data_IF_095764440267
#
_entry.id   IF_095764440267
#
_cell.length_a   1.000
_cell.length_b   1.000
_cell.length_c   1.000
_cell.angle_alpha   90.00
_cell.angle_beta   90.00
_cell.angle_gamma   90.00
#
_symmetry.space_group_name_H-M   'P 1'
#
loop_
_entity.id
_entity.type
_entity.pdbx_description
1 polymer ?
#
# COMPACT_ATOMS: atom_id res chain seq x y z
N UNK A 1 -2.72 2.19 -1.82
CA UNK A 1 -2.55 1.98 -2.75
C UNK A 1 -2.00 -0.08 -2.12
N UNK A 2 -2.38 -1.19 -2.44
CA UNK A 2 -1.50 -2.48 -2.25
C UNK A 2 -0.01 -2.32 -2.93
N UNK A 3 0.79 -2.92 -2.32
CA UNK A 3 2.10 -3.30 -2.51
C UNK A 3 2.26 -3.84 -3.76
N UNK A 4 2.96 -3.84 -4.89
CA UNK A 4 3.51 -4.85 -5.97
C UNK A 4 4.02 -5.76 -5.65
N UNK A 5 4.17 -6.64 -5.24
CA UNK A 5 4.67 -7.76 -4.32
C UNK A 5 3.25 -9.34 -4.76
N UNK A 6 4.19 -10.52 -5.04
CA UNK A 6 3.55 -11.33 -5.22
C UNK A 6 2.57 -11.67 -3.90
N UNK A 7 3.28 -11.93 -2.72
CA UNK A 7 2.92 -11.71 -1.46
C UNK A 7 1.64 -11.09 -0.77
N UNK A 8 1.48 -10.06 -1.38
CA UNK A 8 0.25 -9.46 -1.09
C UNK A 8 -1.11 -10.05 -1.69
N UNK A 9 -1.01 -11.10 -2.83
CA UNK A 9 -2.34 -11.83 -3.35
C UNK A 9 -1.78 -13.49 -2.59
N UNK A 10 -0.99 -13.61 -2.79
CA UNK A 10 -0.82 -14.88 -2.09
C UNK A 10 -0.56 -15.38 -0.58
N UNK A 11 -0.03 -14.17 0.27
CA UNK A 11 -0.54 -14.73 1.79
C UNK A 11 -1.25 -14.12 2.53
N UNK A 12 -2.48 -13.35 1.94
CA UNK A 12 -3.61 -12.54 1.99
C UNK A 12 -4.62 -13.67 2.27
N UNK A 13 -4.35 -14.60 1.21
CA UNK A 13 -5.30 -15.65 0.76
C UNK A 13 -4.66 -17.18 1.11
N UNK A 14 -3.71 -17.54 0.64
CA UNK A 14 -2.91 -18.78 1.56
C UNK A 14 -1.97 -19.00 2.62
N UNK A 15 -2.19 -17.91 3.66
CA UNK A 15 -1.03 -17.77 4.41
C UNK A 15 -1.21 -18.86 5.62
N UNK A 16 -0.58 -19.09 6.74
CA UNK A 16 -1.04 -20.07 7.46
C UNK A 16 -2.05 -19.71 8.38
N UNK A 17 -2.42 -18.82 8.87
CA UNK A 17 -3.14 -17.97 9.78
C UNK A 17 -4.96 -17.86 8.93
N UNK A 18 -5.01 -17.90 7.60
CA UNK A 18 -6.70 -17.63 6.87
C UNK A 18 -7.20 -18.71 6.63
N UNK A 19 -8.27 -19.19 7.35
CA UNK A 19 -8.82 -19.99 6.90
C UNK A 19 -10.24 -19.70 5.34
N UNK A 20 -9.94 -18.84 5.02
CA UNK A 20 -10.63 -18.77 3.91
C UNK A 20 -11.14 -19.96 3.07
N UNK A 21 -9.99 -21.09 2.84
CA UNK A 21 -10.45 -22.01 1.70
C UNK A 21 -10.21 -22.98 2.26
N UNK A 22 -10.92 -23.23 3.59
CA UNK A 22 -10.87 -24.31 4.74
C UNK A 22 -9.27 -24.25 5.62
N UNK A 23 -8.95 -25.59 6.02
CA UNK A 23 -7.73 -25.95 6.59
C UNK A 23 -6.54 -25.28 5.63
N UNK A 24 -5.53 -24.15 6.22
CA UNK A 24 -4.31 -23.90 5.57
C UNK A 24 -3.32 -24.86 5.49
N UNK A 25 -2.60 -24.94 3.99
CA UNK A 25 -1.85 -26.18 3.46
C UNK A 25 -0.68 -25.67 3.63
N UNK A 26 0.28 -26.43 4.51
CA UNK A 26 2.05 -25.98 4.72
C UNK A 26 2.74 -26.61 3.15
N UNK A 27 2.30 -27.07 1.96
CA UNK A 27 2.98 -27.19 1.08
C UNK A 27 2.81 -25.55 0.53
N UNK A 28 1.44 -24.99 0.65
CA UNK A 28 1.88 -23.73 -0.07
C UNK A 28 2.02 -23.08 1.17
N UNK A 29 1.46 -22.65 2.48
CA UNK A 29 2.46 -21.46 3.03
C UNK A 29 3.49 -21.62 3.60
N UNK A 30 4.47 -22.70 3.91
CA UNK A 30 6.09 -22.76 3.91
C UNK A 30 6.49 -22.31 3.42
N UNK A 31 6.60 -22.44 1.84
CA UNK A 31 6.99 -21.76 0.22
C UNK A 31 6.82 -20.50 0.69
N UNK A 32 5.39 -19.98 0.58
CA UNK A 32 5.55 -18.43 1.27
C UNK A 32 6.37 -17.86 1.98
N UNK A 33 6.08 -18.24 2.91
CA UNK A 33 7.13 -17.54 4.15
C UNK A 33 8.92 -18.10 3.83
N UNK A 34 9.35 -18.98 2.98
CA UNK A 34 10.43 -18.68 3.02
C UNK A 34 11.14 -18.13 1.79
N UNK A 35 10.05 -17.77 1.03
CA UNK A 35 10.08 -17.08 -0.15
C UNK A 35 10.36 -15.36 0.39
N UNK A 36 9.11 -14.85 1.67
CA UNK A 36 9.43 -13.69 1.70
C UNK A 36 10.31 -13.24 2.73
N UNK A 37 11.76 -14.33 2.95
CA UNK A 37 12.60 -14.25 3.83
C UNK A 37 14.17 -13.70 2.54
N UNK A 38 14.11 -13.66 1.37
CA UNK A 38 14.55 -13.72 0.15
C UNK A 38 14.46 -12.19 -0.58
N UNK A 39 15.17 -11.27 0.16
CA UNK A 39 15.39 -9.77 -0.60
C UNK A 39 15.25 -10.14 -2.27
N UNK A 40 16.05 -10.98 -3.01
CA UNK A 40 16.50 -10.83 -4.14
C UNK A 40 15.08 -11.52 -4.98
N UNK A 41 13.99 -10.73 -5.74
CA UNK A 41 12.81 -11.46 -6.50
C UNK A 41 13.57 -12.63 -7.89
N UNK A 42 14.66 -12.39 -8.20
CA UNK A 42 14.99 -13.18 -8.67
C UNK A 42 15.68 -14.84 -8.61
N UNK A 43 15.70 -14.63 -7.17
CA UNK A 43 16.54 -15.86 -6.14
C UNK A 43 14.99 -16.17 -5.74
N UNK A 44 13.92 -15.51 -4.95
CA UNK A 44 12.79 -16.11 -4.81
C UNK A 44 11.99 -16.62 -5.64
N UNK A 45 11.94 -16.46 -7.37
CA UNK A 45 11.25 -17.19 -7.95
C UNK A 45 10.75 -18.32 -7.93
N UNK A 46 11.79 -18.86 -7.84
CA UNK A 46 11.64 -20.58 -7.76
C UNK A 46 10.96 -20.87 -6.77
N UNK A 47 10.70 -20.21 -5.49
CA UNK A 47 10.32 -20.60 -4.45
C UNK A 47 8.92 -20.56 -4.65
N UNK A 48 8.46 -19.12 -5.10
CA UNK A 48 7.06 -18.75 -5.42
C UNK A 48 6.26 -19.77 -7.10
N UNK A 49 6.77 -20.24 -7.51
CA UNK A 49 6.72 -21.40 -8.95
C UNK A 49 6.08 -22.26 -8.37
N UNK A 50 7.02 -23.24 -6.99
CA UNK A 50 6.54 -24.20 -6.49
C UNK A 50 5.39 -23.79 -5.36
N UNK A 51 4.88 -22.60 -4.69
CA UNK A 51 3.68 -22.56 -3.97
C UNK A 51 2.46 -22.44 -5.11
N UNK A 52 3.19 -21.58 -6.33
CA UNK A 52 1.80 -21.59 -7.26
C UNK A 52 1.41 -23.12 -7.90
N UNK A 53 2.57 -23.67 -8.32
CA UNK A 53 2.18 -25.22 -8.35
C UNK A 53 1.50 -25.89 -7.20
N UNK A 54 1.91 -25.70 -5.93
CA UNK A 54 1.17 -26.69 -4.96
C UNK A 54 -0.11 -26.07 -4.83
N UNK A 55 -1.00 -24.91 -4.92
CA UNK A 55 -2.01 -24.33 -5.14
C UNK A 55 -2.78 -24.94 -6.28
N UNK A 56 -2.50 -25.49 -7.46
CA UNK A 56 -2.78 -25.70 -8.92
C UNK A 56 -2.72 -27.53 -8.20
N UNK A 57 -2.01 -28.20 -7.74
CA UNK A 57 -2.46 -29.67 -7.18
C UNK A 57 -3.53 -29.82 -6.03
N UNK A 58 -3.47 -28.66 -4.76
CA UNK A 58 -4.28 -28.92 -3.80
C UNK A 58 -6.01 -28.43 -4.27
N UNK A 59 -6.07 -27.56 -5.01
CA UNK A 59 -7.01 -26.52 -5.49
C UNK A 59 -8.08 -26.09 -4.41
N UNK A 60 -7.65 -25.79 -3.50
CA UNK A 60 -7.94 -25.31 -2.47
C UNK A 60 -9.34 -24.15 -2.67
N UNK A 61 -9.02 -23.12 -3.68
CA UNK A 61 -10.15 -22.55 -4.34
C UNK A 61 -9.99 -22.93 -5.99
N UNK A 62 -11.15 -22.59 -6.48
CA UNK A 62 -11.58 -22.76 -7.99
C UNK A 62 -12.45 -21.21 -8.42
N UNK A 63 -11.26 -20.62 -9.30
CA UNK A 63 -11.64 -19.40 -9.52
C UNK A 63 -12.44 -19.27 -10.68
N UNK A 64 -14.00 -18.76 -10.09
CA UNK A 64 -14.98 -18.26 -10.94
C UNK A 64 -15.06 -17.48 -11.81
N UNK A 65 -14.27 -16.23 -11.59
CA UNK A 65 -14.11 -15.06 -12.44
C UNK A 65 -12.84 -14.14 -12.12
N UNK A 66 -12.21 -13.93 -12.87
CA UNK A 66 -11.36 -12.57 -12.88
C UNK A 66 -11.75 -11.49 -13.26
N UNK A 67 -12.10 -10.49 -13.12
CA UNK A 67 -12.70 -9.12 -12.96
C UNK A 67 -11.02 -8.58 -13.84
N UNK A 68 -11.41 -8.01 -15.24
CA UNK A 68 -9.86 -6.83 -15.00
C UNK A 68 -10.80 -5.22 -14.29
N UNK A 69 -9.53 -5.09 -14.02
CA UNK A 69 -10.03 -3.61 -13.49
C UNK A 69 -9.36 -2.86 -14.60
N UNK A 70 -10.87 -1.61 -14.69
CA UNK A 70 -10.63 -0.60 -16.32
C UNK A 70 -11.08 0.65 -15.27
N UNK A 71 -10.46 1.58 -15.80
CA UNK A 71 -10.92 2.88 -15.49
C UNK A 71 -11.42 3.46 -16.75
N UNK A 72 -12.22 4.22 -17.39
CA UNK A 72 -12.87 4.99 -18.23
C UNK A 72 -12.61 6.25 -18.51
N UNK A 73 -12.36 7.47 -18.94
CA UNK A 73 -12.06 8.60 -18.98
C UNK A 73 -12.95 9.52 -19.96
N UNK A 74 -13.28 10.57 -20.04
CA UNK A 74 -13.69 11.53 -21.06
C UNK A 74 -13.03 11.77 -21.73
N UNK A 75 -12.97 11.49 -23.55
CA UNK A 75 -12.00 11.51 -24.24
C UNK A 75 -11.34 12.75 -24.22
N UNK A 76 -12.08 13.81 -23.88
CA UNK A 76 -11.15 15.08 -23.83
C UNK A 76 -10.41 15.24 -22.48
N UNK A 77 -10.18 13.99 -22.09
CA UNK A 77 -9.21 14.53 -20.88
C UNK A 77 -7.82 14.59 -20.93
N UNK A 78 -7.46 15.14 -20.97
CA UNK A 78 -5.80 15.58 -21.14
C UNK A 78 -4.98 14.42 -20.33
N UNK A 79 -3.62 13.80 -20.44
CA UNK A 79 -3.04 12.92 -19.57
C UNK A 79 -3.44 12.13 -18.61
N UNK A 80 -4.98 11.46 -18.91
CA UNK A 80 -5.32 10.57 -17.91
C UNK A 80 -4.29 9.17 -18.34
N UNK A 81 -4.18 8.77 -17.09
CA UNK A 81 -3.80 7.33 -17.02
C UNK A 81 -4.24 6.10 -16.19
N UNK A 82 -3.99 5.16 -16.29
CA UNK A 82 -4.97 3.39 -15.51
C UNK A 82 -3.56 3.30 -14.26
N UNK A 83 -4.01 3.61 -13.08
CA UNK A 83 -3.05 2.99 -12.41
C UNK A 83 -3.00 1.27 -12.15
N UNK A 84 -1.94 0.58 -11.79
CA UNK A 84 -1.53 -0.83 -11.66
C UNK A 84 -2.35 -1.13 -10.18
N UNK A 85 -1.94 0.56 -9.65
CA UNK A 85 -2.25 -0.08 -7.83
C UNK A 85 -3.74 0.55 -7.43
N UNK A 86 -4.50 0.84 -8.33
CA UNK A 86 -6.15 2.02 -8.45
C UNK A 86 -5.19 3.45 -7.58
N UNK A 87 -4.32 3.43 -7.87
CA UNK A 87 -3.71 5.27 -7.32
C UNK A 87 -3.72 6.21 -8.33
N UNK A 88 -5.06 6.48 -8.95
CA UNK A 88 -4.98 7.71 -10.20
C UNK A 88 -4.44 8.93 -9.37
N UNK A 89 -3.14 9.45 -10.27
CA UNK A 89 -2.85 10.77 -9.62
C UNK A 89 -3.84 11.85 -10.65
N UNK A 90 -4.86 12.30 -9.80
CA UNK A 90 -5.93 13.34 -10.67
C UNK A 90 -5.26 14.65 -11.10
N UNK A 91 -3.86 15.48 -10.28
CA UNK A 91 -3.10 16.61 -10.39
C UNK A 91 -2.50 16.29 -11.68
N UNK A 92 -2.08 15.12 -11.95
CA UNK A 92 -1.62 15.41 -13.30
C UNK A 92 -2.09 15.20 -14.33
N UNK A 93 -4.17 14.97 -14.07
CA UNK A 93 -4.77 14.86 -15.45
C UNK A 93 -5.79 16.39 -15.29
N UNK A 94 -5.99 16.85 -16.93
CA UNK A 94 -6.93 18.10 -17.06
C UNK A 94 -8.38 17.55 -17.69
N UNK A 95 -9.30 18.23 -16.88
CA UNK A 95 -10.45 17.65 -17.73
C UNK A 95 -10.98 18.58 -18.95
N UNK A 96 -9.97 18.59 -20.29
CA UNK A 96 -10.54 19.41 -21.06
C UNK A 96 -10.38 20.89 -20.98
N UNK A 97 -11.92 21.61 -21.03
CA UNK A 97 -11.93 23.44 -21.04
C UNK A 97 -12.71 23.01 -19.61
N UNK A 98 -12.66 22.24 -18.97
CA UNK A 98 -13.33 22.58 -17.09
C UNK A 98 -13.16 22.52 -16.16
N UNK A 99 -13.55 23.59 -15.33
CA UNK A 99 -12.79 23.19 -14.04
C UNK A 99 -12.70 21.85 -12.90
N UNK A 100 -13.69 21.07 -13.37
CA UNK A 100 -14.03 20.48 -12.52
C UNK A 100 -13.85 18.47 -13.33
N UNK A 101 -13.16 17.97 -12.40
CA UNK A 101 -12.50 16.19 -13.09
C UNK A 101 -13.65 15.87 -11.63
N UNK A 102 -14.54 14.60 -12.43
CA UNK A 102 -15.47 14.25 -11.90
C UNK A 102 -15.25 12.47 -11.83
N UNK A 103 -14.62 11.88 -10.55
CA UNK A 103 -14.68 10.82 -10.90
C UNK A 103 -15.66 9.70 -9.89
N UNK A 104 -15.90 8.48 -10.55
CA UNK A 104 -16.76 7.39 -9.71
C UNK A 104 -16.10 6.59 -9.02
N UNK A 105 -16.00 6.23 -8.51
CA UNK A 105 -15.41 4.78 -7.62
C UNK A 105 -16.55 3.79 -7.17
N UNK A 106 -16.22 2.80 -6.66
CA UNK A 106 -17.50 1.71 -6.52
C UNK A 106 -17.85 1.71 -4.82
N UNK A 107 -17.40 2.65 -3.80
CA UNK A 107 -17.90 3.00 -2.66
C UNK A 107 -17.79 3.95 -2.02
N UNK A 108 -18.47 4.41 -1.23
CA UNK A 108 -17.64 5.94 -0.59
C UNK A 108 -16.80 5.69 0.35
N UNK A 109 -15.46 6.31 0.28
CA UNK A 109 -14.66 6.16 1.51
C UNK A 109 -14.86 6.01 3.23
N UNK A 110 -13.91 4.86 3.51
CA UNK A 110 -14.85 4.71 4.84
C UNK A 110 -14.24 5.67 6.12
N UNK A 111 -12.96 6.17 5.76
CA UNK A 111 -13.09 7.65 6.35
C UNK A 111 -11.52 8.35 5.99
N UNK A 112 -11.32 9.55 5.69
CA UNK A 112 -9.91 9.99 5.80
C UNK A 112 -8.58 10.25 7.10
N UNK A 113 -9.04 9.21 8.30
CA UNK A 113 -8.02 8.83 8.24
C UNK A 113 -6.93 7.65 7.82
N UNK A 114 -6.04 8.50 7.11
CA UNK A 114 -5.19 7.57 6.00
C UNK A 114 -4.59 6.45 6.42
N UNK A 115 -4.15 6.89 7.80
CA UNK A 115 -3.11 5.58 8.13
C UNK A 115 -3.49 4.37 8.99
N UNK A 116 -5.11 4.65 9.34
CA UNK A 116 -5.70 3.43 9.63
C UNK A 116 -6.62 2.66 8.65
N UNK A 117 -6.71 3.16 7.31
CA UNK A 117 -7.55 2.71 6.43
C UNK A 117 -6.88 1.61 5.59
N UNK A 118 -7.27 0.74 4.86
CA UNK A 118 -7.05 -0.44 4.27
C UNK A 118 -7.68 -0.77 2.85
N UNK A 119 -8.89 -0.10 2.75
CA UNK A 119 -9.52 -0.15 1.69
C UNK A 119 -8.89 0.56 0.60
N UNK A 120 -9.26 0.00 -0.81
CA UNK A 120 -8.90 1.16 -2.01
C UNK A 120 -9.65 2.31 -2.14
N UNK A 121 -10.89 2.57 -1.66
CA UNK A 121 -11.90 3.66 -2.09
C UNK A 121 -11.43 4.99 -1.03
N UNK A 122 -11.14 4.00 0.13
CA UNK A 122 -10.61 5.40 0.98
C UNK A 122 -8.99 5.97 0.78
N UNK A 123 -8.06 4.93 0.59
CA UNK A 123 -6.87 5.22 -0.46
C UNK A 123 -6.76 5.97 -1.47
N UNK A 124 -7.49 5.83 -2.26
CA UNK A 124 -7.57 6.66 -3.50
C UNK A 124 -7.63 7.86 -3.11
N UNK A 125 -8.84 8.74 -2.13
CA UNK A 125 -8.92 9.68 -1.80
C UNK A 125 -7.97 10.80 -1.28
N UNK A 126 -7.19 9.98 -0.32
CA UNK A 126 -6.45 10.22 0.84
C UNK A 126 -5.18 10.48 0.10
N UNK A 127 -4.71 9.57 -0.88
CA UNK A 127 -3.94 10.04 -1.75
C UNK A 127 -3.64 11.27 -2.81
N UNK A 128 -4.81 11.63 -2.84
CA UNK A 128 -5.33 13.31 -3.25
C UNK A 128 -4.86 14.70 -2.30
N UNK A 129 -4.91 14.20 -1.46
CA UNK A 129 -4.72 15.31 -0.16
C UNK A 129 -3.48 15.09 0.69
N UNK A 130 -2.57 13.52 0.75
CA UNK A 130 -1.83 13.51 1.45
C UNK A 130 -0.77 12.76 0.81
N UNK A 131 0.63 13.21 1.10
CA UNK A 131 1.82 12.91 0.52
C UNK A 131 2.84 11.94 1.16
N UNK A 132 3.63 10.59 1.09
CA UNK A 132 4.07 9.93 1.40
C UNK A 132 5.83 10.11 1.39
N UNK A 133 6.92 9.89 2.24
CA UNK A 133 8.50 9.90 2.05
C UNK A 133 8.35 9.99 0.12
N UNK A 134 7.89 8.40 -0.29
CA UNK A 134 8.41 8.04 -1.17
C UNK A 134 6.74 7.86 -1.76
N UNK A 135 6.94 7.70 -3.54
CA UNK A 135 5.65 7.34 -3.96
C UNK A 135 5.81 6.45 -5.17
N UNK A 136 4.66 6.02 -6.20
CA UNK A 136 4.66 5.22 -6.93
C UNK A 136 4.93 6.15 -8.33
N UNK A 137 5.86 5.86 -9.25
CA UNK A 137 5.87 6.33 -10.36
C UNK A 137 3.92 6.86 -11.38
N UNK A 138 3.73 7.80 -11.73
CA UNK A 138 1.91 8.00 -12.76
C UNK A 138 2.29 6.51 -13.60
N UNK A 139 0.96 5.96 -12.81
CA UNK A 139 0.69 4.74 -13.81
C UNK A 139 2.15 3.26 -13.88
N UNK A 140 2.30 3.69 -13.13
CA UNK A 140 3.72 2.22 -12.75
C UNK A 140 3.60 2.05 -11.06
N UNK A 141 4.58 0.87 -11.37
CA UNK A 141 5.66 0.21 -9.38
C UNK A 141 6.29 0.93 -8.68
N UNK A 142 7.34 1.54 -9.86
CA UNK A 142 8.68 1.93 -9.45
C UNK A 142 8.49 2.78 -8.29
N UNK A 143 9.41 2.71 -7.40
CA UNK A 143 8.82 3.70 -6.11
C UNK A 143 10.14 5.16 -7.12
N UNK A 144 9.32 6.06 -6.37
CA UNK A 144 10.17 7.40 -6.55
C UNK A 144 10.00 8.19 -5.45
N UNK A 145 11.21 9.27 -5.65
CA UNK A 145 11.03 10.55 -3.83
C UNK A 145 9.79 11.25 -4.28
N UNK A 146 9.31 11.40 -3.12
CA UNK A 146 8.48 12.14 -2.67
C UNK A 146 8.25 13.06 -1.96
N UNK A 147 8.13 13.22 -0.46
CA UNK A 147 8.18 14.20 0.60
C UNK A 147 9.80 14.26 1.49
N UNK A 148 10.39 13.09 0.74
CA UNK A 148 12.23 12.59 0.73
C UNK A 148 12.52 12.39 -0.39
N UNK A 149 13.67 13.59 -0.88
CA UNK A 149 14.60 13.31 -1.77
C UNK A 149 15.95 11.91 -1.94
N UNK A 150 15.91 11.31 -0.81
CA UNK A 150 16.41 10.28 -0.77
C UNK A 150 15.89 9.88 0.62
N UNK A 151 16.47 7.74 0.57
CA UNK A 151 16.44 7.69 1.79
C UNK A 151 17.67 6.41 1.75
N UNK A 152 18.58 6.25 2.65
CA UNK A 152 19.76 5.16 2.54
C UNK A 152 20.05 4.24 3.04
N UNK A 153 19.85 3.09 2.94
CA UNK A 153 19.84 1.87 3.79
C UNK A 153 21.20 1.74 4.36
N UNK A 154 21.13 1.53 6.07
CA UNK A 154 22.68 1.09 6.32
C UNK A 154 22.99 -0.62 5.76
N UNK A 155 24.08 -1.12 5.95
CA UNK A 155 24.89 -1.81 5.35
C UNK A 155 23.62 -3.75 5.50
N UNK A 156 23.32 -4.12 6.83
CA UNK A 156 22.52 -4.91 7.06
C UNK A 156 21.10 -4.28 6.79
N UNK A 157 20.61 -3.45 6.54
CA UNK A 157 19.06 -2.54 5.95
C UNK A 157 18.15 -3.05 7.32
N UNK A 158 18.42 -2.12 8.46
CA UNK A 158 17.87 -2.14 9.47
C UNK A 158 17.81 -0.70 9.98
N UNK A 159 18.21 0.08 9.02
CA UNK A 159 18.48 1.47 9.65
C UNK A 159 18.04 2.30 8.07
N UNK A 160 17.01 3.21 8.14
CA UNK A 160 17.10 3.82 7.00
C UNK A 160 17.15 5.49 7.15
N UNK A 161 17.88 6.23 6.40
CA UNK A 161 18.05 7.66 6.69
C UNK A 161 17.78 8.45 5.84
N UNK A 162 16.79 9.04 5.48
CA UNK A 162 15.81 10.35 4.80
C UNK A 162 16.09 11.85 4.61
N UNK A 163 16.23 11.97 3.50
CA UNK A 163 16.87 13.58 3.00
C UNK A 163 15.08 14.12 2.84
N UNK A 164 15.12 15.24 3.86
CA UNK A 164 13.47 15.21 3.32
C UNK A 164 13.40 16.62 2.47
N UNK A 165 12.16 16.84 1.96
CA UNK A 165 12.09 17.97 0.94
C UNK A 165 11.85 19.09 1.34
N UNK A 166 12.71 20.18 0.86
CA UNK A 166 12.70 21.74 1.99
C UNK A 166 11.57 22.30 1.17
N UNK A 167 10.77 23.41 1.86
CA UNK A 167 10.05 24.20 1.64
C UNK A 167 8.67 23.71 1.17
N UNK A 168 8.24 22.64 1.64
CA UNK A 168 7.17 21.87 1.56
C UNK A 168 6.23 22.51 2.63
N UNK A 169 4.93 22.67 2.31
CA UNK A 169 4.02 23.30 3.44
C UNK A 169 2.47 22.79 3.30
N UNK A 170 2.00 22.53 4.39
CA UNK A 170 0.27 22.07 4.53
C UNK A 170 -0.45 22.96 4.22
N UNK A 171 -1.45 22.08 3.67
CA UNK A 171 -2.74 23.36 3.15
C UNK A 171 -3.02 24.13 4.28
N UNK A 172 -2.67 24.15 5.28
CA UNK A 172 -2.91 25.16 6.19
C UNK A 172 -1.92 26.35 6.42
N UNK A 173 -0.64 26.00 5.80
CA UNK A 173 0.74 26.81 5.43
C UNK A 173 1.57 26.77 6.44
N UNK A 174 1.29 25.84 7.35
CA UNK A 174 2.63 25.23 7.70
C UNK A 174 3.80 24.35 7.44
N UNK A 175 4.36 24.74 7.76
CA UNK A 175 5.79 24.05 7.62
C UNK A 175 6.03 22.66 7.81
N UNK A 176 6.27 22.11 6.70
CA UNK A 176 7.03 19.94 6.84
C UNK A 176 7.54 19.88 7.35
N UNK A 177 8.42 19.33 8.11
CA UNK A 177 9.63 18.75 8.68
C UNK A 177 9.86 17.21 9.08
N UNK A 178 10.63 16.71 10.02
CA UNK A 178 10.69 15.53 10.60
C UNK A 178 9.81 15.05 11.81
N UNK A 179 9.49 16.34 12.56
CA UNK A 179 8.79 16.20 13.58
C UNK A 179 7.33 15.37 12.67
N UNK A 180 6.94 16.21 11.56
CA UNK A 180 5.22 15.57 10.99
C UNK A 180 5.57 14.15 10.89
N UNK A 181 6.51 13.94 10.36
CA UNK A 181 7.30 12.28 10.18
C UNK A 181 6.62 11.35 11.22
N UNK A 182 7.77 11.82 12.61
CA UNK A 182 7.64 11.17 13.48
C UNK A 182 6.34 11.08 13.74
N UNK A 183 5.54 11.86 14.45
CA UNK A 183 4.29 12.21 14.92
C UNK A 183 3.21 11.34 13.68
N UNK A 184 3.06 11.01 12.59
CA UNK A 184 3.03 10.45 11.65
C UNK A 184 2.99 8.83 12.15
N UNK A 185 4.23 8.41 12.12
CA UNK A 185 5.31 7.21 12.47
C UNK A 185 4.40 6.63 14.15
N UNK A 186 4.72 7.84 14.57
CA UNK A 186 3.71 7.36 16.29
C UNK A 186 2.60 6.79 16.21
N UNK A 187 1.65 7.76 14.91
CA UNK A 187 0.26 7.56 15.58
C UNK A 187 0.45 5.88 14.74
N UNK A 188 0.92 5.76 13.92
CA UNK A 188 0.68 4.24 13.12
C UNK A 188 1.34 3.24 14.22
N UNK A 189 2.40 3.29 14.65
CA UNK A 189 3.26 2.47 15.27
C UNK A 189 2.88 2.14 16.83
N UNK A 190 2.45 3.14 17.36
CA UNK A 190 3.06 3.29 19.15
C UNK A 190 1.48 3.50 19.68
N UNK A 191 0.62 2.27 20.05
CA UNK A 191 -0.21 2.29 20.55
C UNK A 191 -0.93 2.66 21.62
N UNK A 192 0.13 3.57 22.63
CA UNK A 192 0.20 3.95 23.69
C UNK A 192 0.24 5.88 23.61
N UNK A 193 0.40 6.25 21.88
CA UNK A 193 0.32 7.38 21.29
C UNK A 193 -1.16 7.90 21.62
N UNK A 194 -0.77 9.21 22.08
CA UNK A 194 -2.53 9.84 22.08
C UNK A 194 -2.97 10.00 20.78
N UNK A 195 -1.97 9.81 19.46
CA UNK A 195 -2.50 10.25 18.40
C UNK A 195 -2.88 8.49 17.28
N UNK A 196 -2.83 7.67 18.02
CA UNK A 196 -3.08 6.17 17.98
C UNK A 196 -4.37 5.89 18.10
N UNK A 197 -5.38 6.72 17.19
CA UNK A 197 -7.31 6.81 17.63
C UNK A 197 -7.46 6.26 16.31
N UNK A 198 -7.37 6.58 14.79
CA UNK A 198 -7.71 6.13 13.89
C UNK A 198 -8.80 6.46 13.70
N UNK A 199 -9.67 5.93 12.52
CA UNK A 199 -11.11 5.27 12.78
C UNK A 199 -11.73 4.16 12.89
N UNK A 200 -10.67 3.27 13.27
CA UNK A 200 -10.93 1.56 13.76
C UNK A 200 -10.20 1.69 14.92
N UNK A 201 -8.52 2.13 15.09
CA UNK A 201 -7.84 1.82 15.77
C UNK A 201 -6.86 0.97 15.63
N UNK A 202 -7.00 -0.06 14.29
CA UNK A 202 -7.04 -0.89 14.61
C UNK A 202 -5.09 -0.92 13.70
N UNK A 203 -4.69 0.02 12.64
CA UNK A 203 -3.90 0.42 12.00
C UNK A 203 -3.27 -1.06 11.81
N UNK A 204 -3.58 -1.55 10.93
CA UNK A 204 -3.42 -2.83 10.47
C UNK A 204 -2.38 -2.99 9.58
N UNK A 205 -2.26 -2.06 8.61
CA UNK A 205 -1.19 -2.51 7.73
C UNK A 205 0.54 -1.82 8.71
N UNK A 206 0.62 -1.51 9.91
CA UNK A 206 1.14 -0.95 10.45
C UNK A 206 1.75 -2.07 11.69
N UNK A 207 0.53 -2.93 11.89
CA UNK A 207 0.77 -3.68 12.84
C UNK A 207 1.15 -5.27 12.04
N UNK A 208 0.86 -5.29 10.76
CA UNK A 208 0.74 -6.40 9.79
C UNK A 208 2.78 -6.38 9.51
N UNK A 209 3.20 -4.66 8.98
CA UNK A 209 4.66 -4.71 8.79
C UNK A 209 5.58 -4.67 9.64
N UNK A 210 5.12 -4.29 10.48
CA UNK A 210 6.09 -3.49 11.93
C UNK A 210 5.66 -4.34 13.18
N UNK A 211 4.66 -4.50 13.18
CA UNK A 211 3.99 -4.80 15.05
C UNK A 211 3.96 -3.68 15.45
N UNK A 212 3.07 -3.99 16.24
CA UNK A 212 2.88 -2.29 17.41
C UNK A 212 3.52 -2.35 18.26
N UNK A 213 4.06 -0.71 18.38
CA UNK A 213 4.92 -1.03 20.35
C UNK A 213 3.41 -0.72 21.35
N UNK A 214 3.94 -0.66 22.61
CA UNK A 214 3.36 -0.68 23.65
C UNK A 214 1.57 -1.33 23.61
N UNK A 215 1.35 -1.98 22.89
CA UNK A 215 0.13 -2.83 22.88
C UNK A 215 -0.29 -3.26 24.63
N UNK A 216 -1.45 -2.67 25.24
CA UNK A 216 -1.81 -3.02 26.12
C UNK A 216 -2.16 -4.28 26.28
N UNK A 217 -2.09 -5.25 27.75
CA UNK A 217 -2.20 -6.57 27.29
C UNK A 217 -3.90 -6.79 27.83
#
# INVERSE_FOLDING_TARGET
ADYPHITNFLDYHFGRANPQFGDPHPEIYELLEQGAQIADPAAAEAIYTDANNAIRELVPMVPMAHGGSGVAYLADVEGAQASPLGNEYMAAMKPGDRDTFVWMQNAEPISLYCGDETDGESLRACEQVTESLYAYEIGGTAAQPALATSCEPNEDLTMWTCTLREGVTFHDGSAFDAQDVLASWQAGLDASSPTHVGNTGAFEYFSYLWGLMNVQE
#
